data_IF_122065491877
#
_entry.id   IF_122065491877
#
_cell.length_a   1.000
_cell.length_b   1.000
_cell.length_c   1.000
_cell.angle_alpha   90.00
_cell.angle_beta   90.00
_cell.angle_gamma   90.00
#
_symmetry.space_group_name_H-M   'P 1'
#
loop_
_entity.id
_entity.type
_entity.pdbx_description
1 polymer ?
#
# COMPACT_ATOMS: atom_id res chain seq x y z
N UNK A 1 -17.03 6.14 56.77
CA UNK A 1 -17.01 6.00 55.77
C UNK A 1 -15.71 6.77 54.50
N UNK A 2 -15.31 5.46 54.25
CA UNK A 2 -13.91 6.41 53.21
C UNK A 2 -13.45 5.05 52.23
N UNK A 3 -14.11 4.26 52.13
CA UNK A 3 -13.81 2.96 51.38
C UNK A 3 -14.43 2.96 49.91
N UNK A 4 -15.25 4.33 49.96
CA UNK A 4 -15.77 4.47 47.96
C UNK A 4 -15.38 5.14 47.39
N UNK A 5 -14.59 6.02 47.90
CA UNK A 5 -13.63 7.07 47.09
C UNK A 5 -12.71 6.93 46.37
N UNK A 6 -12.40 5.53 46.80
CA UNK A 6 -11.17 4.81 45.94
C UNK A 6 -11.61 4.19 44.97
N UNK A 7 -12.58 3.24 45.26
CA UNK A 7 -12.98 2.67 43.87
C UNK A 7 -13.62 3.07 42.21
N UNK A 8 -14.09 4.61 42.85
CA UNK A 8 -14.32 5.56 41.32
C UNK A 8 -13.27 5.59 40.65
N UNK A 9 -11.95 6.45 41.44
CA UNK A 9 -11.29 6.65 40.77
C UNK A 9 -10.46 5.69 39.88
N UNK A 10 -10.02 4.37 40.35
CA UNK A 10 -9.57 3.33 39.62
C UNK A 10 -10.18 3.08 38.46
N UNK A 11 -11.72 3.05 38.47
CA UNK A 11 -11.89 3.00 37.12
C UNK A 11 -12.38 4.14 36.24
N UNK A 12 -12.32 5.12 36.68
CA UNK A 12 -11.77 6.72 35.48
C UNK A 12 -10.19 6.22 35.06
N UNK A 13 -9.38 5.91 35.54
CA UNK A 13 -7.64 5.42 34.58
C UNK A 13 -8.26 4.45 34.05
N UNK A 14 -8.85 3.74 34.48
CA UNK A 14 -9.15 2.61 33.68
C UNK A 14 -9.60 2.84 31.83
N UNK A 15 -10.59 3.71 31.99
CA UNK A 15 -11.86 3.84 30.97
C UNK A 15 -10.65 4.74 30.19
N UNK A 16 -9.74 6.13 30.71
CA UNK A 16 -9.15 6.87 29.65
C UNK A 16 -8.04 5.81 29.26
N UNK A 17 -6.87 4.63 29.63
CA UNK A 17 -6.43 4.05 29.28
C UNK A 17 -7.05 3.37 28.18
N UNK A 18 -7.96 2.72 28.16
CA UNK A 18 -8.36 2.08 27.27
C UNK A 18 -9.44 2.76 26.15
N UNK A 19 -9.83 3.92 25.45
CA UNK A 19 -10.80 4.51 25.11
C UNK A 19 -8.97 4.94 23.71
N UNK A 20 -7.93 4.26 23.52
CA UNK A 20 -7.40 4.76 22.56
C UNK A 20 -7.36 3.45 21.96
N UNK A 21 -7.81 2.84 21.59
CA UNK A 21 -8.17 1.69 20.81
C UNK A 21 -9.04 2.29 19.19
N UNK A 22 -7.49 2.72 18.65
CA UNK A 22 -7.93 3.05 17.48
C UNK A 22 -7.93 1.67 16.41
N UNK A 23 -9.21 1.65 16.51
CA UNK A 23 -9.67 0.37 15.18
C UNK A 23 -8.64 0.62 13.72
N UNK A 24 -7.77 0.03 13.89
CA UNK A 24 -7.20 -0.41 12.67
C UNK A 24 -8.16 -0.58 11.87
N UNK A 25 -8.51 -0.19 10.48
CA UNK A 25 -9.45 -0.94 10.33
C UNK A 25 -8.50 -1.88 9.29
N UNK A 26 -8.84 -3.42 9.41
CA UNK A 26 -8.23 -4.47 9.33
C UNK A 26 -8.54 -4.46 7.57
N UNK A 27 -7.50 -4.05 7.12
CA UNK A 27 -7.37 -4.25 5.27
C UNK A 27 -7.94 -5.70 4.95
N UNK A 28 -8.69 -5.86 4.84
CA UNK A 28 -8.75 -7.51 4.30
C UNK A 28 -7.92 -7.44 3.38
N UNK A 29 -7.70 -9.02 2.98
CA UNK A 29 -6.69 -9.86 2.07
C UNK A 29 -7.87 -9.84 0.41
N UNK A 30 -8.88 -9.71 0.59
CA UNK A 30 -9.70 -9.75 -0.20
C UNK A 30 -9.78 -8.45 -1.04
N UNK A 31 -9.50 -7.14 -0.21
CA UNK A 31 -9.56 -6.12 -0.59
C UNK A 31 -7.92 -5.94 -1.30
N UNK A 32 -6.72 -6.48 -1.14
CA UNK A 32 -5.68 -6.53 -1.87
C UNK A 32 -5.61 -6.86 -3.37
N UNK A 33 -6.31 -8.72 -2.84
CA UNK A 33 -6.43 -9.30 -3.81
C UNK A 33 -7.30 -8.34 -5.32
N UNK A 34 -8.48 -8.30 -5.66
CA UNK A 34 -8.45 -6.62 -6.00
C UNK A 34 -8.17 -5.64 -6.40
N UNK A 35 -7.55 -5.39 -6.02
CA UNK A 35 -6.19 -4.36 -5.91
C UNK A 35 -4.91 -5.02 -6.74
N UNK A 36 -4.68 -5.81 -6.52
CA UNK A 36 -3.47 -6.63 -7.12
C UNK A 36 -4.06 -7.15 -8.78
N UNK A 37 -5.00 -7.30 -8.33
CA UNK A 37 -6.24 -8.04 -10.02
C UNK A 37 -6.10 -6.69 -11.04
N UNK A 38 -6.46 -5.57 -10.29
CA UNK A 38 -7.09 -4.43 -10.88
C UNK A 38 -5.15 -3.64 -11.82
N UNK A 39 -4.84 -4.16 -10.87
CA UNK A 39 -3.13 -3.47 -11.05
C UNK A 39 -2.37 -4.44 -12.37
N UNK A 40 -2.41 -5.82 -11.41
CA UNK A 40 -1.89 -6.64 -12.85
C UNK A 40 -2.64 -6.36 -14.35
N UNK A 41 -3.61 -5.87 -15.04
CA UNK A 41 -4.40 -5.44 -15.95
C UNK A 41 -3.45 -4.30 -16.73
N UNK A 42 -2.61 -3.61 -16.23
CA UNK A 42 -2.27 -2.25 -16.69
C UNK A 42 -0.73 -3.07 -17.25
N UNK A 43 -0.54 -4.43 -16.71
CA UNK A 43 0.81 -5.09 -17.52
C UNK A 43 0.41 -6.46 -18.07
N UNK A 44 -0.85 -6.69 -18.48
CA UNK A 44 -1.18 -7.51 -19.41
C UNK A 44 -2.62 -7.10 -20.14
N UNK A 45 -2.78 -5.67 -20.01
CA UNK A 45 -3.64 -5.09 -21.25
C UNK A 45 -3.37 -5.62 -22.64
N UNK A 46 -4.02 -6.23 -23.37
CA UNK A 46 -4.09 -6.69 -24.81
C UNK A 46 -3.60 -5.64 -25.45
N UNK A 47 -2.49 -5.92 -26.65
CA UNK A 47 -1.99 -5.36 -27.70
C UNK A 47 -2.19 -6.65 -28.31
N UNK A 48 -3.20 -7.07 -29.88
CA UNK A 48 -2.85 -8.09 -30.38
C UNK A 48 -1.15 -8.65 -30.75
N UNK A 49 -0.05 -8.35 -29.92
CA UNK A 49 1.11 -8.32 -29.98
C UNK A 49 1.83 -9.85 -29.75
N UNK A 50 2.03 -10.62 -30.78
CA UNK A 50 2.59 -12.12 -30.66
C UNK A 50 3.45 -11.60 -29.26
N UNK A 51 3.56 -13.19 -28.31
CA UNK A 51 4.57 -13.27 -27.10
C UNK A 51 5.78 -13.34 -27.99
N UNK A 52 6.73 -12.36 -27.03
CA UNK A 52 8.29 -12.31 -27.60
C UNK A 52 8.95 -12.33 -26.45
N UNK A 53 9.63 -13.51 -26.26
CA UNK A 53 9.84 -13.89 -25.02
C UNK A 53 11.23 -13.60 -24.67
N UNK A 54 12.05 -13.57 -26.12
CA UNK A 54 13.37 -12.73 -26.05
C UNK A 54 13.50 -11.36 -25.73
N UNK A 55 12.75 -10.60 -26.01
CA UNK A 55 12.64 -9.39 -26.09
C UNK A 55 12.03 -8.82 -24.34
N UNK A 56 11.13 -10.18 -24.16
CA UNK A 56 10.57 -9.74 -22.78
C UNK A 56 12.22 -9.98 -21.44
N UNK A 57 12.95 -10.89 -21.61
CA UNK A 57 14.17 -11.28 -20.78
C UNK A 57 15.14 -10.06 -20.87
N UNK A 58 15.52 -9.59 -22.12
CA UNK A 58 16.11 -8.42 -22.92
C UNK A 58 15.18 -7.13 -21.88
N UNK A 59 14.59 -6.47 -21.83
CA UNK A 59 13.90 -5.60 -20.86
C UNK A 59 13.65 -5.52 -19.62
N UNK A 60 13.88 -7.26 -19.20
CA UNK A 60 13.58 -7.78 -17.57
C UNK A 60 15.00 -6.95 -17.35
N UNK A 61 16.45 -7.67 -18.01
CA UNK A 61 17.63 -7.36 -17.35
C UNK A 61 18.17 -6.01 -17.48
N UNK A 62 17.48 -5.54 -18.38
CA UNK A 62 17.75 -4.19 -18.24
C UNK A 62 16.82 -3.34 -17.42
N UNK A 63 15.96 -3.83 -16.87
CA UNK A 63 15.39 -3.17 -15.89
C UNK A 63 16.44 -3.35 -14.57
N UNK A 64 16.68 -4.63 -14.24
CA UNK A 64 17.20 -5.41 -13.55
C UNK A 64 18.39 -4.45 -13.20
N UNK A 65 19.23 -3.90 -14.20
CA UNK A 65 20.56 -3.22 -14.46
C UNK A 65 20.31 -1.94 -13.49
N UNK A 66 19.00 -1.09 -13.97
CA UNK A 66 18.50 0.30 -13.73
C UNK A 66 18.34 0.00 -12.44
N UNK A 67 17.39 -0.80 -11.52
CA UNK A 67 17.09 -1.36 -10.10
C UNK A 67 18.69 -1.09 -9.36
N UNK A 68 19.24 -2.03 -9.74
CA UNK A 68 21.05 -2.13 -9.31
C UNK A 68 21.94 -0.84 -9.37
N UNK A 69 21.87 -0.03 -10.47
CA UNK A 69 21.80 1.86 -10.45
C UNK A 69 21.11 2.44 -9.89
N UNK A 70 19.86 2.00 -8.88
CA UNK A 70 18.78 2.94 -7.67
C UNK A 70 18.15 3.82 -9.06
N UNK A 71 17.90 4.00 -10.15
CA UNK A 71 17.24 4.64 -11.24
C UNK A 71 15.64 3.47 -11.53
N UNK A 72 15.18 3.25 -9.58
CA UNK A 72 13.98 2.70 -9.73
C UNK A 72 12.86 2.56 -10.10
N UNK A 73 12.50 3.93 -10.53
CA UNK A 73 11.16 4.68 -11.36
C UNK A 73 11.21 4.40 -12.38
N UNK A 74 12.66 4.95 -13.41
CA UNK A 74 12.98 4.14 -14.65
C UNK A 74 12.89 2.79 -15.08
N UNK A 75 13.23 1.81 -14.38
CA UNK A 75 12.98 0.65 -14.33
C UNK A 75 11.58 0.10 -14.87
N UNK A 76 10.58 0.29 -13.79
CA UNK A 76 9.60 0.58 -13.88
C UNK A 76 8.48 0.00 -15.39
N UNK A 77 8.44 0.80 -16.17
CA UNK A 77 8.16 0.79 -17.21
C UNK A 77 8.56 -0.30 -18.37
N UNK A 78 10.23 -0.56 -18.25
CA UNK A 78 10.26 -1.50 -18.91
C UNK A 78 9.89 -3.30 -18.22
N UNK A 79 10.27 -3.02 -16.79
CA UNK A 79 9.23 -4.44 -16.44
C UNK A 79 7.89 -4.55 -17.25
N UNK A 80 7.23 -3.33 -17.51
CA UNK A 80 5.60 -3.15 -17.83
C UNK A 80 5.96 -3.91 -19.33
N UNK A 81 6.96 -3.67 -19.95
CA UNK A 81 7.11 -4.00 -21.22
C UNK A 81 7.27 -5.13 -21.60
N UNK A 82 7.92 -6.20 -20.60
CA UNK A 82 8.80 -7.33 -20.80
C UNK A 82 7.29 -7.87 -20.19
N UNK A 83 6.50 -7.51 -19.12
CA UNK A 83 5.65 -8.38 -18.65
C UNK A 83 4.00 -8.12 -20.14
N UNK A 84 4.31 -7.16 -21.26
CA UNK A 84 3.72 -7.14 -22.45
C UNK A 84 3.84 -8.41 -23.29
N UNK A 85 5.71 -8.39 -23.62
CA UNK A 85 6.01 -9.42 -24.58
C UNK A 85 6.16 -10.80 -24.15
N UNK A 86 6.16 -11.02 -22.64
CA UNK A 86 6.19 -12.53 -22.09
C UNK A 86 4.76 -12.85 -22.45
N UNK A 87 3.64 -12.48 -22.56
CA UNK A 87 2.22 -12.67 -22.63
C UNK A 87 1.63 -13.01 -21.28
N UNK A 88 2.62 -13.94 -20.44
CA UNK A 88 1.92 -13.91 -18.93
C UNK A 88 2.93 -13.44 -18.28
N UNK A 89 2.69 -13.09 -17.16
CA UNK A 89 3.95 -12.70 -16.33
C UNK A 89 4.12 -13.58 -15.40
N UNK A 90 5.40 -14.39 -15.26
CA UNK A 90 5.62 -15.24 -13.99
C UNK A 90 5.99 -14.13 -12.43
N UNK A 91 6.05 -15.24 -11.68
CA UNK A 91 6.38 -15.12 -10.21
C UNK A 91 7.88 -14.01 -10.29
N UNK A 92 8.75 -14.62 -10.92
CA UNK A 92 10.12 -13.54 -10.76
C UNK A 92 10.08 -12.14 -11.22
N UNK A 93 9.18 -11.97 -12.51
CA UNK A 93 8.80 -10.95 -13.31
C UNK A 93 7.98 -10.05 -12.11
N UNK A 94 7.10 -10.40 -11.13
CA UNK A 94 6.25 -9.86 -10.32
C UNK A 94 7.23 -9.55 -9.33
N UNK A 95 7.94 -10.34 -8.94
CA UNK A 95 8.47 -9.72 -7.46
C UNK A 95 9.43 -8.81 -8.30
N UNK A 96 10.59 -8.81 -9.09
CA UNK A 96 10.94 -7.64 -9.42
C UNK A 96 10.31 -6.29 -9.91
N UNK A 97 8.84 -6.55 -10.14
CA UNK A 97 7.90 -5.03 -10.25
C UNK A 97 7.94 -4.51 -9.02
N UNK A 98 7.45 -5.41 -7.90
CA UNK A 98 7.45 -4.99 -6.57
C UNK A 98 8.78 -4.47 -5.88
N UNK A 99 9.72 -5.12 -6.31
CA UNK A 99 10.98 -4.49 -5.72
C UNK A 99 11.25 -3.56 -6.10
N UNK A 100 11.08 -3.12 -7.67
CA UNK A 100 11.06 -1.50 -8.06
C UNK A 100 10.50 -0.38 -7.54
N UNK A 101 8.97 -0.96 -7.37
CA UNK A 101 7.77 -0.01 -7.19
C UNK A 101 8.38 0.13 -5.55
N UNK A 102 8.89 -1.07 -4.95
CA UNK A 102 9.53 -0.79 -3.42
C UNK A 102 10.32 0.37 -3.13
N UNK A 103 11.38 0.07 -4.15
CA UNK A 103 12.60 1.14 -4.77
C UNK A 103 12.38 2.51 -4.65
N UNK A 104 11.42 2.32 -5.84
CA UNK A 104 10.98 4.11 -6.01
C UNK A 104 9.39 4.82 -5.07
N UNK A 105 9.84 4.03 -3.46
CA UNK A 105 8.61 4.15 -2.69
C UNK A 105 7.28 4.27 -2.56
N UNK A 106 6.95 3.50 -3.95
CA UNK A 106 5.42 3.51 -4.80
C UNK A 106 4.85 1.89 -3.37
N UNK A 107 4.82 2.06 -2.54
CA UNK A 107 4.20 1.16 -1.37
C UNK A 107 3.33 0.70 -1.84
N UNK A 108 2.12 1.36 -2.06
CA UNK A 108 0.98 0.54 -2.68
C UNK A 108 1.41 -0.40 -4.04
N UNK A 109 1.61 0.20 -4.66
CA UNK A 109 2.47 -0.66 -6.16
C UNK A 109 2.88 -2.05 -5.71
N UNK A 110 3.80 -1.65 -4.55
CA UNK A 110 5.25 -2.65 -4.43
C UNK A 110 4.16 -4.19 -4.01
N UNK A 111 3.48 -3.57 -2.86
CA UNK A 111 2.23 -4.76 -2.23
C UNK A 111 1.65 -5.22 -3.35
N UNK A 112 0.49 -4.65 -4.21
CA UNK A 112 0.07 -5.26 -5.37
C UNK A 112 0.92 -5.84 -6.25
N UNK A 113 2.22 -5.76 -6.06
CA UNK A 113 3.45 -6.93 -7.13
C UNK A 113 3.83 -7.89 -6.49
N UNK A 114 3.82 -7.67 -5.46
CA UNK A 114 4.22 -8.98 -4.28
C UNK A 114 3.24 -9.61 -3.65
N UNK A 115 1.71 -9.36 -4.18
CA UNK A 115 0.19 -10.56 -3.92
C UNK A 115 0.61 -10.92 -5.22
N UNK A 116 0.86 -10.08 -6.40
CA UNK A 116 0.64 -10.70 -7.95
C UNK A 116 2.08 -11.88 -7.88
N UNK A 117 3.01 -11.58 -7.21
CA UNK A 117 4.22 -12.77 -7.32
C UNK A 117 4.00 -14.19 -6.44
N UNK A 118 3.27 -13.62 -5.05
CA UNK A 118 2.60 -14.78 -4.37
C UNK A 118 1.25 -15.44 -4.39
N UNK A 119 0.77 -15.37 -5.89
CA UNK A 119 -0.18 -16.06 -6.55
C UNK A 119 0.49 -16.88 -7.58
N UNK A 120 1.44 -16.30 -8.37
CA UNK A 120 2.60 -16.90 -9.58
C UNK A 120 3.30 -17.98 -8.76
N UNK A 121 3.60 -17.87 -7.85
CA UNK A 121 4.72 -18.82 -6.79
C UNK A 121 4.54 -20.17 -7.22
N UNK A 122 5.56 -20.64 -7.84
CA UNK A 122 5.26 -22.32 -8.14
C UNK A 122 6.24 -23.10 -6.54
N UNK A 123 7.05 -22.49 -5.87
CA UNK A 123 7.52 -22.72 -4.82
C UNK A 123 7.62 -21.84 -3.19
N UNK A 124 7.82 -22.42 -2.15
CA UNK A 124 7.65 -21.69 -0.80
C UNK A 124 8.42 -20.70 -0.48
N UNK A 125 9.44 -20.86 -1.24
CA UNK A 125 10.62 -19.92 -1.00
C UNK A 125 10.20 -18.43 -1.93
N UNK A 126 9.64 -18.35 -3.17
CA UNK A 126 8.83 -17.38 -3.64
C UNK A 126 7.82 -16.67 -2.92
N UNK A 127 7.05 -17.85 -2.69
CA UNK A 127 5.83 -17.60 -1.83
C UNK A 127 6.12 -16.80 -0.29
N UNK A 128 7.25 -16.97 0.36
CA UNK A 128 7.62 -16.40 1.24
C UNK A 128 8.56 -15.07 1.22
N UNK A 129 9.17 -15.07 0.05
CA UNK A 129 9.48 -13.45 -0.24
C UNK A 129 8.95 -12.49 -0.86
N UNK A 130 7.62 -12.85 -1.71
CA UNK A 130 6.32 -12.35 -1.97
C UNK A 130 6.08 -11.85 -1.04
N UNK A 131 5.46 -12.35 0.05
CA UNK A 131 4.94 -12.16 1.23
C UNK A 131 5.36 -10.81 2.03
N UNK A 132 6.71 -11.16 2.59
CA UNK A 132 7.61 -10.10 3.27
C UNK A 132 8.01 -8.87 2.41
N UNK A 133 7.84 -9.22 0.93
CA UNK A 133 7.97 -7.83 0.41
C UNK A 133 6.63 -7.06 0.27
N UNK A 134 5.32 -7.71 0.36
CA UNK A 134 4.02 -7.25 0.36
C UNK A 134 3.82 -6.61 2.16
N UNK A 135 4.25 -7.12 2.80
CA UNK A 135 3.98 -7.18 4.16
C UNK A 135 5.48 -5.77 4.73
N UNK A 136 5.83 -5.58 4.08
CA UNK A 136 7.26 -4.57 4.25
C UNK A 136 6.22 -3.42 3.55
N UNK A 137 6.07 -3.41 2.41
CA UNK A 137 5.72 -2.44 1.14
C UNK A 137 4.58 -1.63 2.00
N UNK A 138 3.52 -2.97 2.87
CA UNK A 138 1.97 -2.31 3.62
C UNK A 138 2.55 -1.38 4.81
N UNK A 139 3.60 -1.61 5.86
CA UNK A 139 4.59 -1.19 6.72
C UNK A 139 4.38 0.10 6.44
N UNK A 140 5.30 0.63 5.06
CA UNK A 140 5.58 1.95 4.89
C UNK A 140 4.57 2.67 4.14
N UNK A 141 3.60 2.16 3.45
CA UNK A 141 2.46 2.53 2.99
C UNK A 141 1.78 3.44 3.60
N UNK A 142 1.75 3.23 4.74
CA UNK A 142 0.96 3.74 6.43
C UNK A 142 1.56 5.27 5.96
N UNK A 143 0.72 5.80 6.46
CA UNK A 143 1.61 7.56 7.03
C UNK A 143 1.82 7.13 8.36
N UNK A 144 3.05 7.90 8.42
CA UNK A 144 3.89 7.69 10.21
C UNK A 144 2.47 7.83 10.84
N UNK A 145 1.92 7.47 12.08
CA UNK A 145 1.54 8.05 13.04
C UNK A 145 1.70 9.13 13.64
N UNK A 146 1.02 10.40 13.11
CA UNK A 146 1.47 11.32 14.08
C UNK A 146 0.61 11.75 14.84
N UNK A 147 1.40 11.52 16.03
CA UNK A 147 0.95 11.90 17.24
C UNK A 147 1.19 13.43 17.42
N UNK A 148 0.24 13.95 16.76
CA UNK A 148 0.11 15.29 16.67
C UNK A 148 0.19 16.13 18.06
N UNK A 149 0.69 17.52 18.34
CA UNK A 149 0.83 18.05 19.80
C UNK A 149 -0.52 18.20 20.07
N UNK A 150 -0.99 18.03 21.51
CA UNK A 150 -2.09 18.33 21.86
C UNK A 150 -2.01 19.75 21.91
N UNK A 151 -3.30 19.86 20.83
CA UNK A 151 -3.69 21.80 21.02
C UNK A 151 -5.18 21.82 22.39
N UNK A 152 -4.89 22.68 23.55
CA UNK A 152 -5.84 23.15 24.31
C UNK A 152 -6.84 23.18 23.38
N UNK A 153 -8.27 23.08 23.85
CA UNK A 153 -9.14 23.98 22.76
C UNK A 153 -9.40 24.93 24.77
N UNK A 154 -9.41 26.40 24.61
CA UNK A 154 -9.65 26.74 25.37
C UNK A 154 -11.09 27.01 25.53
N UNK A 155 -12.04 26.54 26.49
CA UNK A 155 -13.30 27.04 26.56
C UNK A 155 -13.74 28.18 27.17
N UNK A 156 -14.73 29.10 26.35
CA UNK A 156 -14.77 30.38 26.81
C UNK A 156 -15.33 30.07 28.29
N UNK A 157 -15.65 29.41 28.86
CA UNK A 157 -16.31 28.76 30.28
C UNK A 157 -14.86 28.45 31.03
N UNK A 158 -13.40 28.96 31.10
CA UNK A 158 -12.44 28.97 32.22
C UNK A 158 -11.70 27.74 32.36
N UNK A 159 -12.71 26.39 31.57
CA UNK A 159 -11.84 25.16 31.72
C UNK A 159 -10.93 24.99 30.58
N UNK A 160 -9.75 24.19 31.23
CA UNK A 160 -9.36 23.77 29.41
C UNK A 160 -9.65 22.17 29.73
N UNK A 161 -10.08 22.12 28.43
CA UNK A 161 -10.30 20.62 27.99
C UNK A 161 -9.09 20.60 26.92
N UNK A 162 -8.84 19.67 27.63
CA UNK A 162 -7.73 18.98 26.05
C UNK A 162 -8.49 17.69 25.23
N UNK A 163 -8.71 18.16 23.57
CA UNK A 163 -9.20 17.66 23.00
C UNK A 163 -8.18 16.76 21.84
N UNK A 164 -7.81 15.72 21.75
CA UNK A 164 -7.10 15.10 20.56
C UNK A 164 -7.57 15.61 19.21
N UNK A 165 -7.53 16.66 18.46
CA UNK A 165 -7.82 16.53 17.41
C UNK A 165 -7.10 16.22 16.70
N UNK A 166 -7.75 14.75 15.75
CA UNK A 166 -7.25 13.98 14.48
C UNK A 166 -7.45 15.46 13.83
N UNK A 167 -6.77 16.18 13.07
CA UNK A 167 -6.65 16.48 11.88
C UNK A 167 -6.28 15.55 10.52
N UNK A 168 -7.67 14.95 10.55
CA UNK A 168 -7.98 14.40 9.15
C UNK A 168 -7.48 15.43 7.72
N UNK A 169 -6.22 15.81 7.24
CA UNK A 169 -5.89 16.53 6.64
C UNK A 169 -6.70 15.78 5.01
N UNK A 170 -7.63 16.44 4.91
CA UNK A 170 -8.26 15.68 3.44
C UNK A 170 -7.57 15.92 2.22
N UNK A 171 -6.67 14.51 1.88
CA UNK A 171 -5.40 14.69 1.17
C UNK A 171 -5.46 12.95 0.47
N UNK A 172 -6.98 12.63 0.40
CA UNK A 172 -7.28 11.20 -0.75
C UNK A 172 -7.90 11.88 -1.55
N UNK A 173 -6.82 11.95 -2.79
CA UNK A 173 -7.16 11.66 -4.13
C UNK A 173 -8.17 10.25 -3.89
N UNK A 174 -9.66 10.25 -4.05
CA UNK A 174 -10.30 9.30 -4.20
C UNK A 174 -9.58 8.39 -5.84
N UNK A 175 -9.38 7.41 -5.78
CA UNK A 175 -9.74 6.20 -6.62
C UNK A 175 -11.00 5.75 -7.07
N UNK A 176 -11.23 6.58 -7.93
CA UNK A 176 -12.37 6.11 -8.52
C UNK A 176 -13.82 7.12 -8.96
N UNK A 177 -13.61 7.74 -9.98
CA UNK A 177 -15.33 8.46 -10.47
C UNK A 177 -14.73 8.16 -11.43
N UNK A 178 -14.94 7.54 -12.82
CA UNK A 178 -15.72 7.77 -14.10
C UNK A 178 -16.74 8.75 -14.35
N UNK A 179 -16.40 10.19 -14.93
CA UNK A 179 -17.16 10.90 -15.57
C UNK A 179 -17.19 10.80 -16.87
N UNK A 180 -17.99 10.27 -17.99
CA UNK A 180 -18.10 10.08 -19.26
C UNK A 180 -18.21 11.84 -19.40
N UNK A 181 -17.63 12.39 -19.83
CA UNK A 181 -17.58 13.67 -20.85
C UNK A 181 -17.76 12.76 -22.10
N UNK A 182 -18.87 12.61 -22.87
CA UNK A 182 -19.27 13.01 -24.31
C UNK A 182 -19.09 14.21 -25.10
N UNK A 183 -17.93 14.74 -25.88
CA UNK A 183 -18.40 15.76 -26.42
C UNK A 183 -19.05 15.32 -27.87
N UNK A 184 -20.00 15.97 -28.24
CA UNK A 184 -20.52 16.29 -29.56
C UNK A 184 -19.61 16.90 -30.34
N UNK A 185 -19.23 15.81 -31.86
CA UNK A 185 -18.83 16.53 -32.89
C UNK A 185 -19.63 16.46 -33.93
#
# INVERSE_FOLDING_TARGET
>A
MKTTLLAVTLFFIQAVLFSGLVLAEDYSLNALEKEARTFAKIYTAKGNLPPKPQEADLLRRAADIMVTERQCAAAIPLYRQAALFSGQPDADLWLAVARANSCAKQWTKASQGGWLAYGAADNDKLRAAALSLTGAAWRNARPPIEIGPRRPLISMNGSIRWRAAARMEKSWPACGSNRLRIKNY
#
